data_IF_917077416355
#
_entry.id   IF_917077416355
#
_cell.length_a   1.000
_cell.length_b   1.000
_cell.length_c   1.000
_cell.angle_alpha   90.00
_cell.angle_beta   90.00
_cell.angle_gamma   90.00
#
_symmetry.space_group_name_H-M   'P 1'
#
loop_
_entity.id
_entity.type
_entity.pdbx_description
1 polymer ?
#
# COMPACT_ATOMS: atom_id res chain seq x y z
N UNK A 1 58.86 -33.03 6.79
CA UNK A 1 57.64 -33.75 7.16
C UNK A 1 57.09 -32.71 7.98
N UNK A 2 56.35 -31.44 7.57
CA UNK A 2 55.53 -30.57 8.39
C UNK A 2 54.74 -31.11 9.12
N UNK A 3 54.28 -31.18 10.28
CA UNK A 3 53.09 -31.26 11.06
C UNK A 3 52.06 -30.72 10.34
N UNK A 4 50.64 -31.49 10.20
CA UNK A 4 49.60 -30.44 10.03
C UNK A 4 48.93 -30.14 11.29
N UNK A 5 49.69 -28.57 12.06
CA UNK A 5 49.22 -27.95 13.12
C UNK A 5 47.85 -27.29 13.00
N UNK A 6 46.57 -27.69 13.30
CA UNK A 6 45.52 -27.14 13.77
C UNK A 6 44.79 -26.04 13.47
N UNK A 7 43.90 -26.47 12.04
CA UNK A 7 42.82 -25.27 11.62
C UNK A 7 41.88 -25.34 12.70
N UNK A 8 41.75 -26.06 13.59
CA UNK A 8 40.71 -26.20 14.50
C UNK A 8 40.35 -25.61 15.66
N UNK A 9 40.68 -24.60 15.37
CA UNK A 9 40.71 -23.87 17.10
C UNK A 9 40.61 -22.29 17.16
N UNK A 10 40.54 -21.56 15.81
CA UNK A 10 39.82 -20.10 15.72
C UNK A 10 38.62 -20.55 15.89
N UNK A 11 38.11 -19.90 17.14
CA UNK A 11 36.36 -19.64 17.50
C UNK A 11 35.93 -18.72 16.45
N UNK A 12 35.18 -18.84 15.54
CA UNK A 12 34.52 -17.73 14.64
C UNK A 12 33.83 -16.62 15.32
N UNK A 13 34.27 -15.64 15.45
CA UNK A 13 33.70 -14.06 16.20
C UNK A 13 33.29 -13.77 15.25
N UNK A 14 31.46 -14.00 15.37
CA UNK A 14 30.07 -13.29 14.58
C UNK A 14 30.44 -11.65 15.55
N UNK A 15 30.93 -10.95 14.41
CA UNK A 15 31.32 -9.09 15.04
C UNK A 15 30.57 -8.29 14.97
N UNK A 16 28.93 -8.87 14.38
CA UNK A 16 27.83 -7.93 14.38
C UNK A 16 26.78 -9.17 14.60
N UNK A 17 26.26 -9.39 16.19
CA UNK A 17 24.77 -9.92 16.33
C UNK A 17 23.54 -8.80 15.34
N UNK A 18 22.53 -9.96 14.77
CA UNK A 18 21.36 -9.49 14.23
C UNK A 18 21.52 -9.27 12.68
N UNK A 19 22.13 -10.08 11.62
CA UNK A 19 21.70 -9.86 10.15
C UNK A 19 20.96 -11.06 10.41
N UNK A 20 19.33 -10.90 11.07
CA UNK A 20 18.40 -11.83 10.50
C UNK A 20 18.06 -11.75 9.05
N UNK A 21 18.12 -12.64 8.12
CA UNK A 21 17.31 -13.07 7.25
C UNK A 21 16.38 -12.94 6.88
N UNK A 22 15.90 -13.83 8.33
CA UNK A 22 13.94 -13.81 8.47
C UNK A 22 13.04 -12.71 7.91
N UNK A 23 13.51 -11.56 7.99
CA UNK A 23 12.46 -10.34 7.43
C UNK A 23 12.14 -10.42 6.12
N UNK A 24 13.55 -10.99 5.28
CA UNK A 24 13.70 -10.60 4.11
C UNK A 24 12.67 -11.93 3.63
N UNK A 25 12.92 -12.90 4.26
CA UNK A 25 12.93 -14.25 3.58
C UNK A 25 11.20 -14.31 4.18
N UNK A 26 10.72 -13.61 5.19
CA UNK A 26 9.42 -13.56 5.31
C UNK A 26 8.65 -12.51 4.51
N UNK A 27 8.96 -11.92 3.79
CA UNK A 27 8.82 -10.73 2.93
C UNK A 27 7.99 -11.20 1.18
N UNK A 28 9.72 -12.45 0.79
CA UNK A 28 9.32 -13.52 -0.51
C UNK A 28 7.97 -14.09 -0.17
N UNK A 29 8.24 -14.68 0.93
CA UNK A 29 7.21 -15.97 1.05
C UNK A 29 5.60 -15.24 1.28
N UNK A 30 5.45 -14.10 1.57
CA UNK A 30 4.46 -13.15 1.75
C UNK A 30 3.91 -12.58 0.08
N UNK A 31 4.86 -12.22 -0.26
CA UNK A 31 4.67 -11.90 -1.61
C UNK A 31 4.29 -13.30 -2.86
N UNK A 32 5.21 -13.80 -2.92
CA UNK A 32 4.60 -15.91 -2.89
C UNK A 32 3.73 -15.83 -3.05
N UNK A 33 3.15 -16.45 -1.73
CA UNK A 33 1.94 -16.72 -1.25
C UNK A 33 0.49 -15.88 -1.86
N UNK A 34 0.62 -14.42 -2.03
CA UNK A 34 -0.53 -13.58 -2.24
C UNK A 34 -0.29 -13.83 -3.90
N UNK A 35 0.84 -13.67 -4.51
CA UNK A 35 0.60 -14.08 -5.81
C UNK A 35 -0.14 -14.99 -6.54
N UNK A 36 0.22 -16.32 -5.79
CA UNK A 36 -0.30 -17.48 -6.00
C UNK A 36 -2.08 -17.50 -6.21
N UNK A 37 -2.10 -16.96 -4.55
CA UNK A 37 -3.72 -17.02 -4.28
C UNK A 37 -4.37 -16.00 -5.51
N UNK A 38 -4.11 -15.19 -5.68
CA UNK A 38 -4.40 -14.53 -6.85
C UNK A 38 -4.55 -15.02 -8.19
N UNK A 39 -3.54 -15.80 -8.48
CA UNK A 39 -3.55 -16.62 -9.64
C UNK A 39 -4.71 -17.31 -9.60
N UNK A 40 -5.33 -18.26 -8.77
CA UNK A 40 -6.21 -18.89 -8.56
C UNK A 40 -7.45 -18.23 -8.54
N UNK A 41 -7.86 -16.80 -8.00
CA UNK A 41 -8.86 -16.09 -8.00
C UNK A 41 -9.14 -15.40 -9.55
N UNK A 42 -8.64 -15.56 -10.72
CA UNK A 42 -8.38 -14.77 -11.66
C UNK A 42 -9.73 -15.32 -12.72
N UNK A 43 -10.59 -14.45 -13.25
CA UNK A 43 -11.64 -14.89 -13.89
C UNK A 43 -10.71 -14.87 -15.58
N UNK A 44 -11.52 -15.64 -17.04
CA UNK A 44 -10.98 -15.91 -17.86
C UNK A 44 -10.48 -14.79 -18.24
N UNK A 45 -11.36 -13.65 -18.43
CA UNK A 45 -10.34 -12.43 -19.43
C UNK A 45 -9.36 -11.38 -18.71
N UNK A 46 -9.11 -11.86 -17.04
CA UNK A 46 -7.86 -11.53 -16.59
C UNK A 46 -6.21 -12.29 -16.69
N UNK A 47 -5.53 -11.40 -16.14
CA UNK A 47 -4.42 -11.58 -16.62
C UNK A 47 -3.42 -11.14 -15.39
N UNK A 48 -2.25 -11.87 -15.24
CA UNK A 48 -1.19 -11.06 -13.67
C UNK A 48 -0.05 -10.60 -14.61
N UNK A 49 0.13 -10.02 -14.36
CA UNK A 49 2.11 -9.02 -14.95
C UNK A 49 2.45 -9.13 -13.60
N UNK A 50 3.90 -9.74 -13.65
CA UNK A 50 4.30 -9.64 -12.49
C UNK A 50 5.20 -8.50 -12.57
N UNK A 51 5.76 -7.38 -11.14
CA UNK A 51 7.05 -6.43 -11.88
C UNK A 51 6.18 -5.30 -13.09
N UNK A 52 5.32 -4.86 -13.24
CA UNK A 52 4.62 -3.77 -14.39
C UNK A 52 4.00 -2.89 -13.45
N UNK A 53 4.47 -2.90 -12.23
CA UNK A 53 3.78 -1.32 -12.06
C UNK A 53 3.86 -0.97 -10.75
N UNK A 54 3.57 -2.38 -9.68
CA UNK A 54 4.34 -1.75 -8.19
C UNK A 54 4.84 -3.47 -8.11
N UNK A 55 4.32 -4.46 -8.03
CA UNK A 55 4.81 -5.34 -7.44
C UNK A 55 4.07 -6.43 -8.24
N UNK A 56 2.61 -6.84 -7.64
CA UNK A 56 1.77 -7.55 -9.04
C UNK A 56 0.66 -6.41 -9.85
N UNK A 57 0.01 -6.76 -10.83
CA UNK A 57 -0.63 -5.89 -11.65
C UNK A 57 -2.01 -7.02 -12.18
N UNK A 58 -2.92 -6.90 -11.82
CA UNK A 58 -4.14 -7.48 -12.47
C UNK A 58 -4.73 -6.67 -13.64
N UNK A 59 -4.72 -7.24 -14.50
CA UNK A 59 -5.09 -7.02 -16.02
C UNK A 59 -6.67 -7.51 -16.33
N UNK A 60 -7.44 -6.26 -16.78
CA UNK A 60 -8.98 -7.22 -17.79
C UNK A 60 -8.77 -6.82 -19.33
N UNK A 61 -8.85 -7.80 -20.21
CA UNK A 61 -9.39 -7.41 -21.44
C UNK A 61 -10.55 -6.53 -21.86
N UNK A 62 -10.13 -5.30 -22.20
CA UNK A 62 -11.04 -4.14 -22.07
C UNK A 62 -12.52 -4.26 -22.38
N UNK A 63 -13.70 -4.12 -21.30
CA UNK A 63 -14.70 -4.63 -21.32
C UNK A 63 -15.56 -3.07 -21.51
N UNK A 64 -16.74 -3.24 -22.38
CA UNK A 64 -17.31 -2.25 -22.36
C UNK A 64 -18.04 -1.71 -21.07
N UNK A 65 -17.82 -2.27 -19.79
CA UNK A 65 -18.13 -2.01 -18.89
C UNK A 65 -17.47 -0.63 -18.17
N UNK A 66 -18.03 0.66 -18.26
CA UNK A 66 -17.88 1.84 -17.74
C UNK A 66 -17.15 2.17 -16.39
N UNK A 67 -17.43 1.03 -15.10
CA UNK A 67 -17.07 1.39 -14.01
C UNK A 67 -16.14 0.17 -13.82
N UNK A 68 -15.72 -0.95 -14.45
CA UNK A 68 -14.66 -1.73 -13.94
C UNK A 68 -12.98 -1.04 -14.28
N UNK A 69 -12.09 -1.35 -13.89
CA UNK A 69 -10.73 -0.55 -14.05
C UNK A 69 -9.72 -1.10 -14.99
N UNK A 70 -9.12 -0.31 -15.82
CA UNK A 70 -8.72 -1.07 -17.06
C UNK A 70 -6.96 -2.28 -16.43
N UNK A 71 -7.14 -1.72 -15.20
CA UNK A 71 -5.93 -1.88 -14.80
C UNK A 71 -5.59 -2.07 -13.12
N UNK A 72 -5.31 -2.72 -12.36
CA UNK A 72 -5.11 -2.55 -11.32
C UNK A 72 -4.20 -2.76 -10.76
N UNK A 73 -2.93 -1.82 -9.84
CA UNK A 73 -1.76 -1.98 -9.69
C UNK A 73 -1.80 -2.18 -8.50
N UNK A 74 -0.98 -3.47 -7.70
CA UNK A 74 -0.96 -4.08 -6.53
C UNK A 74 0.82 -4.03 -5.85
N UNK A 75 0.21 -3.21 -4.28
CA UNK A 75 1.86 -3.22 -3.80
C UNK A 75 1.70 -4.06 -2.72
N UNK A 76 2.76 -5.14 -2.74
CA UNK A 76 2.92 -6.16 -1.89
C UNK A 76 3.22 -6.22 -0.50
N UNK A 77 3.84 -5.67 0.68
CA UNK A 77 4.29 -5.38 1.48
C UNK A 77 3.88 -6.06 3.08
N UNK A 78 5.34 -6.28 3.46
CA UNK A 78 5.20 -7.77 4.78
C UNK A 78 5.88 -6.62 5.46
N UNK A 79 5.35 -6.42 6.49
CA UNK A 79 5.62 -5.42 7.67
C UNK A 79 5.00 -5.63 9.02
N UNK A 80 6.18 -4.90 9.61
CA UNK A 80 5.88 -5.37 11.33
C UNK A 80 5.62 -4.29 12.10
N UNK A 81 5.40 -3.02 12.00
CA UNK A 81 4.75 -1.46 12.40
C UNK A 81 3.33 -1.66 11.89
N UNK A 82 2.67 -0.97 13.04
CA UNK A 82 1.46 -0.65 12.31
C UNK A 82 1.15 0.30 10.93
N UNK A 83 0.02 0.21 10.50
CA UNK A 83 0.40 1.53 9.12
C UNK A 83 -0.70 2.16 9.37
N UNK A 84 -0.44 3.62 9.00
CA UNK A 84 -1.42 4.79 9.33
C UNK A 84 -1.29 5.55 8.20
N UNK A 85 -2.16 6.68 7.72
CA UNK A 85 -2.19 7.33 6.41
C UNK A 85 -0.38 8.42 6.75
N UNK A 86 -0.13 8.48 7.46
CA UNK A 86 1.23 9.20 7.85
C UNK A 86 2.72 8.66 7.78
N UNK A 87 2.34 6.69 8.02
CA UNK A 87 3.38 6.49 7.75
C UNK A 87 3.84 6.49 6.29
N UNK A 88 5.59 6.36 6.28
CA UNK A 88 6.07 6.91 4.98
C UNK A 88 6.12 5.95 3.97
N UNK A 89 5.24 5.27 4.21
CA UNK A 89 5.25 3.88 3.27
C UNK A 89 3.93 3.97 2.70
N UNK A 90 2.77 4.68 3.54
CA UNK A 90 1.32 4.65 2.81
C UNK A 90 1.64 5.81 2.15
N UNK A 91 2.42 7.16 2.43
CA UNK A 91 2.66 8.21 1.91
C UNK A 91 3.15 8.00 0.67
N UNK A 92 4.47 6.94 0.59
CA UNK A 92 5.21 7.05 -0.84
C UNK A 92 3.70 6.11 -1.88
N UNK A 93 2.98 4.88 -1.17
CA UNK A 93 2.15 4.18 -1.91
C UNK A 93 0.79 5.20 -2.82
N UNK A 94 0.59 6.10 -2.42
CA UNK A 94 -0.41 7.62 -2.64
C UNK A 94 0.27 8.68 -3.93
N UNK A 95 1.78 8.76 -3.24
CA UNK A 95 2.67 9.73 -4.52
C UNK A 95 2.68 9.04 -5.99
N UNK A 96 2.96 7.75 -5.43
CA UNK A 96 3.44 6.21 -6.67
C UNK A 96 1.90 6.60 -7.41
N UNK A 97 1.06 6.08 -6.85
CA UNK A 97 -0.25 5.74 -7.40
C UNK A 97 -1.05 7.04 -7.97
N UNK A 98 -0.58 8.28 -7.72
CA UNK A 98 -0.49 9.59 -8.48
C UNK A 98 0.11 9.58 -9.76
N UNK A 99 1.77 9.28 -9.30
CA UNK A 99 2.76 9.51 -10.89
C UNK A 99 2.29 8.23 -11.44
N UNK A 100 1.38 7.27 -11.22
CA UNK A 100 1.28 6.14 -12.58
C UNK A 100 -0.04 7.01 -13.60
N UNK A 101 -1.08 7.52 -12.30
CA UNK A 101 -2.37 8.09 -12.70
C UNK A 101 -1.98 9.02 -14.09
N UNK A 102 -0.62 9.97 -13.84
CA UNK A 102 0.26 11.26 -14.83
C UNK A 102 0.53 10.63 -15.64
N UNK A 103 1.46 9.04 -15.49
CA UNK A 103 2.30 8.16 -16.51
C UNK A 103 0.76 7.72 -17.54
N UNK A 104 0.07 7.83 -16.83
CA UNK A 104 -1.33 6.54 -18.21
C UNK A 104 -2.44 7.27 -17.95
N UNK A 105 -2.48 8.85 -18.70
CA UNK A 105 -4.06 9.59 -18.32
C UNK A 105 -4.98 8.79 -19.15
N UNK A 106 -4.62 7.81 -20.49
CA UNK A 106 -5.65 7.22 -21.03
C UNK A 106 -6.45 6.05 -20.79
N UNK A 107 -5.80 5.31 -19.36
CA UNK A 107 -6.11 3.98 -18.67
C UNK A 107 -6.79 4.71 -17.41
N UNK A 108 -7.56 3.99 -17.17
CA UNK A 108 -8.21 4.12 -15.54
C UNK A 108 -7.87 2.84 -14.58
N UNK A 109 -6.59 3.24 -13.81
CA UNK A 109 -6.27 2.86 -12.91
C UNK A 109 -7.15 2.67 -11.44
N UNK A 110 -6.87 1.54 -11.33
CA UNK A 110 -6.99 1.09 -9.89
C UNK A 110 -5.62 0.63 -9.11
N UNK A 111 -5.84 1.04 -8.03
CA UNK A 111 -4.92 1.18 -6.92
C UNK A 111 -4.92 -0.18 -5.15
N UNK A 112 -3.81 -1.11 -5.32
CA UNK A 112 -4.42 -1.97 -4.00
C UNK A 112 -2.84 -1.69 -3.06
N UNK A 113 -3.04 -1.50 -2.18
CA UNK A 113 -1.75 -1.90 -0.74
C UNK A 113 -2.37 -2.84 -0.11
N UNK A 114 -1.54 -3.87 -0.24
CA UNK A 114 -1.88 -5.26 0.42
C UNK A 114 -0.46 -5.21 1.00
N UNK A 115 -0.71 -5.45 2.75
CA UNK A 115 0.16 -5.80 4.01
C UNK A 115 -0.54 -6.65 5.26
N UNK A 116 0.58 -7.06 5.98
CA UNK A 116 -0.04 -7.93 6.83
C UNK A 116 -0.47 -6.81 8.04
N UNK A 117 0.24 -5.61 7.96
CA UNK A 117 0.05 -4.68 9.23
C UNK A 117 -1.17 -4.60 9.45
N UNK A 118 -1.39 -4.53 11.10
CA UNK A 118 -2.82 -3.97 11.66
C UNK A 118 -2.80 -1.97 11.02
N UNK A 119 -3.82 -1.53 11.02
CA UNK A 119 -4.29 -0.39 10.94
C UNK A 119 -4.05 0.37 12.48
N UNK A 120 -3.11 1.63 12.42
CA UNK A 120 -3.03 2.12 13.69
C UNK A 120 -4.07 3.64 13.49
N UNK A 121 -3.68 4.25 14.74
CA UNK A 121 -4.21 5.74 15.08
C UNK A 121 -3.11 6.57 14.55
N UNK A 122 -3.17 8.08 13.86
CA UNK A 122 -2.84 9.31 13.53
C UNK A 122 -2.97 9.85 15.32
N UNK A 123 -1.40 10.63 15.26
CA UNK A 123 -1.60 12.04 16.17
C UNK A 123 -0.85 12.89 15.21
N UNK A 124 -1.52 14.18 15.56
CA UNK A 124 -3.11 14.26 15.21
C UNK A 124 -3.92 13.69 14.94
N UNK A 125 -4.90 13.43 14.81
CA UNK A 125 -5.98 12.51 13.95
C UNK A 125 -6.29 13.75 12.78
N UNK A 126 -6.86 12.37 12.16
CA UNK A 126 -7.33 12.55 10.85
C UNK A 126 -8.63 13.90 10.95
N UNK A 127 -9.64 13.18 11.42
CA UNK A 127 -11.14 13.61 12.12
C UNK A 127 -11.59 14.20 13.72
N UNK A 128 -11.24 12.90 13.86
CA UNK A 128 -11.52 12.70 15.13
C UNK A 128 -11.02 11.78 15.80
N UNK A 129 -10.19 12.04 17.02
CA UNK A 129 -9.54 11.27 18.21
C UNK A 129 -10.16 9.59 18.41
N UNK A 130 -8.88 8.84 17.60
CA UNK A 130 -9.22 7.23 17.91
C UNK A 130 -10.18 6.92 17.08
N UNK A 131 -10.01 7.41 15.76
CA UNK A 131 -10.65 6.66 14.30
C UNK A 131 -9.36 6.70 13.02
N UNK A 132 -8.61 5.73 13.15
CA UNK A 132 -7.74 5.34 11.84
C UNK A 132 -7.71 5.93 10.90
N UNK A 133 -7.04 7.21 9.84
CA UNK A 133 -7.61 7.36 8.76
C UNK A 133 -7.57 6.49 7.91
N UNK A 134 -7.24 5.70 7.63
CA UNK A 134 -7.12 4.42 6.86
C UNK A 134 -8.76 3.92 6.64
N UNK A 135 -9.06 4.05 7.73
CA UNK A 135 -10.65 3.07 8.01
C UNK A 135 -11.62 4.59 7.51
N UNK A 136 -11.00 6.05 7.63
CA UNK A 136 -11.52 6.76 7.28
C UNK A 136 -12.05 6.79 5.70
N UNK A 137 -10.60 6.49 5.16
CA UNK A 137 -10.37 6.39 3.88
C UNK A 137 -11.57 5.33 3.04
N UNK A 138 -11.35 4.31 3.56
CA UNK A 138 -12.25 2.80 3.33
C UNK A 138 -13.90 3.14 3.58
N UNK A 139 -13.89 4.01 4.35
CA UNK A 139 -15.58 4.36 4.51
C UNK A 139 -15.67 5.25 3.81
N UNK A 140 -15.07 6.32 3.33
CA UNK A 140 -15.49 7.12 2.34
C UNK A 140 -15.34 6.43 0.66
N UNK A 141 -14.65 5.18 0.32
CA UNK A 141 -14.48 4.50 -0.81
C UNK A 141 -15.48 3.47 -0.60
N UNK A 142 -15.92 2.86 0.35
CA UNK A 142 -17.20 1.59 0.24
C UNK A 142 -18.60 2.75 0.52
N UNK A 143 -18.52 3.99 -0.11
CA UNK A 143 -19.79 4.77 0.49
C UNK A 143 -20.84 4.79 1.85
N UNK A 144 -20.15 4.11 3.16
CA UNK A 144 -20.56 3.98 4.47
C UNK A 144 -20.53 6.10 4.81
N UNK A 145 -20.13 6.77 4.28
CA UNK A 145 -20.56 7.87 4.33
C UNK A 145 -21.33 8.76 3.17
N UNK A 146 -21.84 9.47 3.50
CA UNK A 146 -23.21 10.48 2.66
C UNK A 146 -23.13 11.64 2.87
N UNK A 147 -23.62 12.14 1.64
CA UNK A 147 -24.22 13.88 1.85
C UNK A 147 -22.77 14.84 2.27
N UNK A 148 -23.51 16.10 2.90
CA UNK A 148 -22.68 16.80 3.75
C UNK A 148 -21.45 16.24 4.58
N UNK A 149 -21.94 15.17 4.87
CA UNK A 149 -20.54 14.42 6.23
C UNK A 149 -19.67 13.89 4.79
N UNK A 150 -20.26 13.44 3.54
CA UNK A 150 -19.01 12.90 2.81
C UNK A 150 -17.75 14.19 2.29
N UNK A 151 -18.56 15.26 2.12
CA UNK A 151 -17.24 16.01 1.36
C UNK A 151 -16.70 16.40 2.89
N UNK A 152 -16.94 16.44 3.77
CA UNK A 152 -16.51 17.40 5.24
C UNK A 152 -15.00 16.51 5.62
N UNK A 153 -15.06 14.88 5.62
CA UNK A 153 -14.61 13.87 6.15
C UNK A 153 -13.50 13.84 4.35
N UNK A 154 -13.95 13.96 3.36
CA UNK A 154 -13.06 14.34 2.35
C UNK A 154 -12.12 15.81 2.09
N UNK A 155 -12.30 16.60 2.93
CA UNK A 155 -12.00 17.96 2.94
C UNK A 155 -10.45 17.50 3.72
N UNK A 156 -11.05 17.17 5.22
CA UNK A 156 -10.23 16.65 6.39
C UNK A 156 -8.95 16.07 5.68
N UNK A 157 -9.38 14.71 5.12
CA UNK A 157 -8.53 13.91 4.77
C UNK A 157 -7.67 14.63 3.82
N UNK A 158 -7.96 15.05 2.83
CA UNK A 158 -6.92 16.16 1.90
C UNK A 158 -6.06 16.86 2.90
N UNK A 159 -6.83 17.83 3.29
CA UNK A 159 -6.18 18.61 4.87
C UNK A 159 -4.80 18.09 5.37
N UNK A 160 -5.25 16.71 5.82
CA UNK A 160 -4.49 16.06 6.77
C UNK A 160 -3.14 15.58 5.56
N UNK A 161 -3.32 14.77 4.86
CA UNK A 161 -1.89 14.72 3.91
C UNK A 161 -1.45 16.06 2.87
N UNK A 162 -2.26 17.21 2.60
CA UNK A 162 -1.66 18.03 2.16
C UNK A 162 -0.46 18.87 3.55
N UNK A 163 -0.84 18.33 4.64
CA UNK A 163 -0.28 18.70 6.00
C UNK A 163 1.12 17.35 6.02
N UNK A 164 0.89 16.38 5.57
CA UNK A 164 2.47 15.43 5.67
C UNK A 164 3.50 16.12 5.32
N UNK A 165 4.87 15.27 5.40
CA UNK A 165 6.44 15.68 5.12
C UNK A 165 6.37 14.30 4.10
N UNK A 166 7.14 14.99 2.96
CA UNK A 166 7.91 13.93 2.44
C UNK A 166 8.69 13.11 3.05
N UNK A 167 8.33 11.58 2.65
CA UNK A 167 9.16 10.60 2.72
C UNK A 167 10.57 10.54 2.70
N UNK A 168 11.62 9.97 4.09
CA UNK A 168 12.48 10.44 2.99
C UNK A 168 13.49 10.02 2.03
N UNK A 169 12.52 8.50 1.96
CA UNK A 169 12.91 7.48 0.87
C UNK A 169 12.61 7.60 -0.27
N UNK A 170 11.48 8.94 -0.29
CA UNK A 170 10.95 9.10 -2.01
C UNK A 170 11.28 10.04 -2.98
N UNK A 171 11.34 10.06 -3.95
CA UNK A 171 11.65 10.86 -5.03
C UNK A 171 10.81 12.24 -4.83
N UNK A 172 11.60 13.32 -4.85
CA UNK A 172 10.71 14.56 -4.86
C UNK A 172 9.97 14.97 -6.37
N UNK A 173 10.55 14.05 -7.45
CA UNK A 173 10.01 14.01 -8.80
C UNK A 173 8.73 13.53 -8.73
N UNK A 174 8.33 12.40 -7.37
CA UNK A 174 6.75 11.86 -7.52
C UNK A 174 6.36 12.61 -6.14
N UNK A 175 7.01 13.43 -5.54
CA UNK A 175 5.69 13.70 -4.31
C UNK A 175 5.63 15.14 -4.38
N UNK A 176 6.35 15.84 -5.27
CA UNK A 176 6.14 17.27 -5.53
C UNK A 176 4.85 17.72 -6.11
N UNK A 177 4.69 16.56 -7.46
CA UNK A 177 3.39 16.60 -8.20
C UNK A 177 2.06 15.99 -7.39
N UNK A 178 2.13 15.02 -6.43
CA UNK A 178 1.18 14.88 -5.62
C UNK A 178 0.97 15.64 -4.65
N UNK A 179 1.92 16.55 -4.01
CA UNK A 179 1.48 17.52 -3.02
C UNK A 179 0.77 18.56 -4.04
N UNK A 180 0.99 18.70 -5.49
CA UNK A 180 0.86 19.95 -5.98
C UNK A 180 -0.65 19.77 -6.58
N UNK A 181 -1.13 18.59 -6.63
CA UNK A 181 -2.47 17.61 -6.78
C UNK A 181 -3.67 17.71 -5.94
N UNK A 182 -2.76 17.49 -4.45
CA UNK A 182 -3.79 17.84 -3.36
C UNK A 182 -3.95 19.22 -2.86
N UNK A 183 -3.04 20.13 -3.46
CA UNK A 183 -3.20 21.88 -3.17
C UNK A 183 -4.47 22.38 -4.03
N UNK A 184 -4.50 21.87 -5.08
CA UNK A 184 -5.56 22.27 -6.85
C UNK A 184 -6.76 21.32 -6.82
N UNK A 185 -6.33 19.80 -6.40
CA UNK A 185 -7.74 19.35 -6.82
C UNK A 185 -9.07 20.00 -5.65
N UNK A 186 -10.30 19.60 -6.42
CA UNK A 186 -11.56 19.87 -6.27
C UNK A 186 -11.90 18.41 -4.86
N UNK A 187 -13.22 18.74 -3.91
CA UNK A 187 -13.44 17.89 -3.25
C UNK A 187 -13.75 16.11 -4.41
N UNK A 188 -14.50 16.41 -5.37
CA UNK A 188 -15.01 15.90 -6.41
C UNK A 188 -13.62 14.60 -7.27
N UNK A 189 -12.76 15.91 -7.52
CA UNK A 189 -11.37 14.66 -7.77
C UNK A 189 -10.80 13.92 -6.79
N UNK A 190 -10.58 14.67 -5.28
CA UNK A 190 -10.22 13.88 -4.63
C UNK A 190 -11.04 12.64 -4.25
N UNK A 191 -12.20 12.86 -4.49
CA UNK A 191 -12.87 11.41 -4.24
C UNK A 191 -12.71 10.77 -4.90
N UNK A 192 -12.49 10.49 -6.41
CA UNK A 192 -12.44 10.02 -7.75
C UNK A 192 -11.03 9.05 -7.54
N UNK A 193 -9.89 9.93 -6.71
CA UNK A 193 -8.50 9.41 -6.17
C UNK A 193 -8.46 8.33 -5.12
N UNK A 194 -9.51 8.83 -4.00
CA UNK A 194 -9.54 8.18 -2.60
C UNK A 194 -10.58 6.67 -3.27
N UNK A 195 -11.84 6.55 -4.34
CA UNK A 195 -12.22 5.70 -4.82
C UNK A 195 -11.92 4.93 -5.74
N UNK A 196 -10.68 4.95 -5.73
CA UNK A 196 -9.47 4.43 -6.99
C UNK A 196 -8.46 3.75 -6.42
N UNK A 197 -8.08 3.94 -4.78
CA UNK A 197 -6.82 3.79 -4.09
C UNK A 197 -7.72 2.69 -3.22
N UNK A 198 -7.41 1.16 -2.90
CA UNK A 198 -7.48 0.91 -1.50
C UNK A 198 -6.73 0.09 -0.71
N UNK A 199 -6.39 0.34 0.34
CA UNK A 199 -5.88 -0.14 1.75
C UNK A 199 -6.35 -1.47 2.00
N UNK A 200 -5.97 -2.33 1.47
CA UNK A 200 -5.53 -3.97 2.35
C UNK A 200 -5.01 -4.55 3.25
N UNK A 201 -4.92 -4.23 4.25
CA UNK A 201 -4.50 -4.20 5.39
C UNK A 201 -5.18 -5.02 6.24
N UNK A 202 -4.63 -6.02 7.15
CA UNK A 202 -4.57 -7.04 8.10
C UNK A 202 -5.98 -6.63 8.73
N UNK A 203 -7.35 -6.41 8.81
CA UNK A 203 -7.92 -6.52 9.73
C UNK A 203 -7.99 -7.78 10.51
N UNK A 204 -7.62 -7.21 11.82
CA UNK A 204 -7.77 -8.31 13.21
C UNK A 204 -8.83 -9.44 13.02
N UNK A 205 -8.06 -10.53 12.47
CA UNK A 205 -8.75 -11.92 12.19
C UNK A 205 -8.88 -11.98 13.73
N UNK A 206 -10.06 -11.24 14.49
CA UNK A 206 -10.48 -12.06 15.16
C UNK A 206 -11.81 -13.03 14.97
N UNK A 207 -11.13 -14.37 14.95
CA UNK A 207 -11.85 -16.02 15.38
C UNK A 207 -12.83 -16.19 13.60
N UNK A 208 -12.35 -16.86 13.10
CA UNK A 208 -12.62 -17.97 12.55
C UNK A 208 -11.77 -18.61 12.11
N UNK A 209 -11.42 -19.68 13.13
CA UNK A 209 -10.79 -20.94 13.24
C UNK A 209 -11.73 -21.55 15.00
N UNK A 210 -12.59 -21.98 15.03
CA UNK A 210 -12.70 -22.85 16.35
C UNK A 210 -13.81 -24.11 14.65
N UNK A 211 -12.96 -25.38 14.72
CA UNK A 211 -13.33 -26.57 14.30
C UNK A 211 -14.66 -26.64 15.05
#
# INVERSE_FOLDING_TARGET
>A
MSTPENIVTQSFVVSRQRRDATVVIRGYVYQVNTTILKWIELEPDQWLELEAGEDIDALQKAVTDQNQFDRVLEAVKCREKNLTLRSPEALSALATFHEHRQSNPSLKLGFRYITNSSVGTEDPAVTEVGTPGIHIWERIRSGLVSGKTKSSVISALRSFLKGSARPAELASETWEPFQRFLKRCTIPEFNRFVDAFEWSASRVAHGLLRR
#
